data_IF_664647473925
#
_entry.id   IF_664647473925
#
_cell.length_a   1.000
_cell.length_b   1.000
_cell.length_c   1.000
_cell.angle_alpha   90.00
_cell.angle_beta   90.00
_cell.angle_gamma   90.00
#
_symmetry.space_group_name_H-M   'P 1'
#
loop_
_entity.id
_entity.type
_entity.pdbx_description
1 polymer ?
#
# COMPACT_ATOMS: atom_id res chain seq x y z
N UNK A 1 25.44 22.95 -21.44
CA UNK A 1 25.36 23.80 -20.04
C UNK A 1 24.49 23.88 -19.39
N UNK A 2 23.50 23.73 -20.00
CA UNK A 2 22.08 24.58 -19.70
C UNK A 2 21.10 23.41 -19.02
N UNK A 3 21.08 21.64 -19.54
CA UNK A 3 20.33 21.00 -18.59
C UNK A 3 20.55 20.63 -17.67
N UNK A 4 21.70 20.74 -16.63
CA UNK A 4 22.11 20.66 -15.06
C UNK A 4 21.31 21.68 -13.97
N UNK A 5 21.44 22.94 -15.04
CA UNK A 5 20.72 23.93 -13.75
C UNK A 5 19.27 23.54 -13.26
N UNK A 6 18.81 23.14 -14.37
CA UNK A 6 16.88 22.83 -14.45
C UNK A 6 16.86 21.70 -13.49
N UNK A 7 17.73 20.71 -13.21
CA UNK A 7 17.45 19.13 -12.67
C UNK A 7 17.92 19.29 -11.32
N UNK A 8 18.89 20.56 -11.14
CA UNK A 8 18.69 21.04 -9.03
C UNK A 8 17.58 21.61 -8.57
N UNK A 9 16.78 22.79 -9.50
CA UNK A 9 15.82 23.41 -8.99
C UNK A 9 14.73 22.46 -8.91
N UNK A 10 14.23 21.32 -9.68
CA UNK A 10 13.50 20.24 -9.66
C UNK A 10 13.64 19.43 -8.19
N UNK A 11 14.49 18.93 -7.91
CA UNK A 11 14.88 18.55 -6.57
C UNK A 11 14.39 18.89 -5.36
N UNK A 12 14.60 20.29 -5.97
CA UNK A 12 14.25 21.33 -4.57
C UNK A 12 12.62 21.52 -4.08
N UNK A 13 12.34 21.03 -5.24
CA UNK A 13 10.82 21.23 -5.17
C UNK A 13 9.96 20.65 -4.15
N UNK A 14 8.71 20.91 -3.67
CA UNK A 14 7.79 19.73 -2.70
C UNK A 14 7.37 18.99 -3.75
N UNK A 15 6.67 17.62 -3.28
CA UNK A 15 5.74 16.93 -4.28
C UNK A 15 4.55 18.00 -4.65
N UNK A 16 3.65 18.92 -4.04
CA UNK A 16 3.07 19.69 -4.58
C UNK A 16 3.24 19.62 -5.43
N UNK A 17 4.77 20.90 -5.94
CA UNK A 17 4.68 21.81 -6.92
C UNK A 17 5.01 20.78 -8.03
N UNK A 18 5.49 19.76 -7.65
CA UNK A 18 6.05 18.65 -8.91
C UNK A 18 4.79 18.14 -9.15
N UNK A 19 4.12 17.98 -8.77
CA UNK A 19 2.53 17.32 -9.48
C UNK A 19 1.72 18.73 -9.88
N UNK A 20 1.83 19.60 -9.66
CA UNK A 20 1.29 21.07 -10.25
C UNK A 20 2.20 21.45 -11.89
N UNK A 21 3.44 21.30 -11.82
CA UNK A 21 4.65 21.39 -13.01
C UNK A 21 4.09 20.01 -13.92
N UNK A 22 4.33 18.51 -13.41
CA UNK A 22 3.31 17.73 -14.22
C UNK A 22 2.05 17.80 -14.85
N UNK A 23 1.38 18.15 -14.40
CA UNK A 23 0.05 18.99 -14.83
C UNK A 23 0.14 19.86 -16.36
N UNK A 24 0.64 20.36 -16.03
CA UNK A 24 1.43 21.59 -16.60
C UNK A 24 1.96 20.78 -18.25
N UNK A 25 2.54 19.58 -18.10
CA UNK A 25 3.25 18.71 -18.81
C UNK A 25 4.75 18.51 -18.65
N UNK A 26 5.05 19.04 -17.63
CA UNK A 26 6.99 19.20 -17.39
C UNK A 26 7.17 17.52 -17.21
N UNK A 27 7.75 16.98 -17.33
CA UNK A 27 7.98 15.40 -17.61
C UNK A 27 9.25 14.97 -16.05
N UNK A 28 10.29 16.19 -16.51
CA UNK A 28 11.14 16.01 -15.63
C UNK A 28 10.71 16.39 -13.56
N UNK A 29 9.64 17.01 -13.73
CA UNK A 29 8.80 16.70 -12.90
C UNK A 29 8.17 15.28 -11.95
N UNK A 30 7.59 14.78 -13.23
CA UNK A 30 7.04 13.86 -12.69
C UNK A 30 8.05 12.73 -12.69
N UNK A 31 9.18 12.77 -13.33
CA UNK A 31 10.43 12.08 -13.33
C UNK A 31 10.83 11.54 -11.70
N UNK A 32 11.08 13.25 -11.20
CA UNK A 32 11.36 13.06 -9.70
C UNK A 32 10.47 12.58 -8.85
N UNK A 33 9.01 13.24 -9.11
CA UNK A 33 7.87 12.41 -8.27
C UNK A 33 8.21 10.68 -8.32
N UNK A 34 8.26 9.80 -9.46
CA UNK A 34 8.63 8.82 -9.55
C UNK A 34 9.78 8.32 -8.89
N UNK A 35 11.19 9.06 -9.06
CA UNK A 35 12.50 8.72 -8.38
C UNK A 35 12.11 8.76 -6.67
N UNK A 36 11.40 9.58 -5.70
CA UNK A 36 11.01 9.72 -4.86
C UNK A 36 10.34 8.36 -4.42
N UNK A 37 9.00 7.96 -5.20
CA UNK A 37 8.42 6.61 -4.98
C UNK A 37 8.53 5.43 -5.05
N UNK A 38 9.55 5.42 -6.22
CA UNK A 38 10.04 4.21 -6.63
C UNK A 38 10.25 2.68 -5.60
N UNK A 39 10.79 3.14 -4.62
CA UNK A 39 11.52 2.12 -3.57
C UNK A 39 10.21 2.08 -2.82
N UNK A 40 9.56 3.04 -2.55
CA UNK A 40 8.15 2.66 -1.73
C UNK A 40 7.14 1.71 -2.25
N UNK A 41 6.72 2.15 -3.84
CA UNK A 41 6.38 1.53 -4.85
C UNK A 41 6.55 -0.01 -5.02
N UNK A 42 7.99 -0.15 -5.50
CA UNK A 42 8.41 -1.56 -5.56
C UNK A 42 8.08 -2.25 -4.66
N UNK A 43 8.75 -1.79 -2.78
CA UNK A 43 8.64 -2.86 -1.57
C UNK A 43 7.12 -2.96 -1.30
N UNK A 44 6.71 -2.22 -1.86
CA UNK A 44 5.25 -2.66 -1.56
C UNK A 44 4.38 -3.56 -2.62
N UNK A 45 4.58 -3.53 -4.06
CA UNK A 45 4.36 -4.48 -5.05
C UNK A 45 4.93 -6.33 -4.38
N UNK A 46 6.08 -5.89 -4.18
CA UNK A 46 6.67 -7.20 -4.11
C UNK A 46 6.02 -7.76 -2.82
N UNK A 47 5.54 -7.31 -2.04
CA UNK A 47 4.78 -7.67 -0.53
C UNK A 47 3.86 -7.82 -0.67
N UNK A 48 2.58 -7.82 -1.91
CA UNK A 48 1.62 -8.24 -2.37
C UNK A 48 1.65 -9.12 -3.45
N UNK A 49 3.34 -9.20 -4.68
CA UNK A 49 2.95 -10.34 -5.99
C UNK A 49 4.06 -11.67 -5.37
N UNK A 50 4.61 -11.54 -4.23
CA UNK A 50 5.79 -12.19 -3.75
C UNK A 50 6.81 -12.52 -4.74
N UNK A 51 6.93 -12.14 -6.25
CA UNK A 51 7.38 -12.37 -7.26
C UNK A 51 8.07 -10.92 -7.54
N UNK A 52 9.79 -10.98 -7.68
CA UNK A 52 10.26 -9.83 -8.04
C UNK A 52 9.80 -9.26 -9.24
N UNK A 53 10.50 -10.16 -10.50
CA UNK A 53 9.55 -9.53 -11.95
C UNK A 53 8.40 -9.12 -12.04
N UNK A 54 7.40 -9.41 -11.53
CA UNK A 54 5.90 -9.01 -11.96
C UNK A 54 6.31 -7.90 -11.22
N UNK A 55 6.85 -7.64 -9.55
CA UNK A 55 6.50 -6.54 -8.95
C UNK A 55 7.34 -5.38 -9.58
N UNK A 56 8.33 -5.87 -10.28
CA UNK A 56 8.81 -4.44 -11.40
C UNK A 56 8.36 -3.86 -12.26
N UNK A 57 7.34 -5.17 -13.11
CA UNK A 57 6.39 -4.86 -13.93
C UNK A 57 5.35 -4.17 -13.76
N UNK A 58 4.42 -4.94 -12.39
CA UNK A 58 3.59 -3.74 -12.11
C UNK A 58 3.58 -2.44 -11.16
N UNK A 59 5.01 -2.06 -10.75
CA UNK A 59 5.63 -0.78 -10.56
C UNK A 59 5.45 0.01 -11.72
N UNK A 60 5.61 -0.30 -12.66
CA UNK A 60 6.01 0.66 -14.25
C UNK A 60 4.93 0.77 -15.00
N UNK A 61 3.96 -0.06 -14.74
CA UNK A 61 2.41 -0.51 -15.27
C UNK A 61 1.40 0.69 -14.16
N UNK A 62 1.86 0.51 -13.34
CA UNK A 62 1.78 1.78 -12.27
C UNK A 62 1.77 3.27 -12.20
N UNK A 63 3.13 3.68 -13.05
CA UNK A 63 3.86 4.76 -12.83
C UNK A 63 3.28 5.23 -13.85
N UNK A 64 3.28 4.39 -14.79
CA UNK A 64 2.80 4.88 -16.55
C UNK A 64 1.20 5.05 -16.35
N UNK A 65 0.24 4.42 -15.45
CA UNK A 65 -1.01 5.09 -15.65
C UNK A 65 -0.87 6.58 -14.43
N UNK A 66 -0.18 6.57 -13.60
CA UNK A 66 0.12 8.00 -12.64
C UNK A 66 0.25 8.45 -13.58
N UNK A 67 1.07 8.92 -14.50
CA UNK A 67 1.10 9.77 -16.12
C UNK A 67 0.17 9.86 -16.57
N UNK A 68 -0.59 8.91 -17.02
CA UNK A 68 -1.69 9.45 -17.56
C UNK A 68 -2.92 10.16 -17.42
N UNK A 69 -2.89 9.79 -15.56
CA UNK A 69 -4.02 10.08 -14.98
C UNK A 69 -3.01 11.54 -14.04
N UNK A 70 -2.36 11.88 -14.34
CA UNK A 70 -1.47 12.87 -13.46
C UNK A 70 -2.61 14.73 -13.36
N UNK A 71 -2.98 14.70 -14.32
CA UNK A 71 -3.79 15.50 -14.82
C UNK A 71 -5.27 15.72 -14.07
N UNK A 72 -5.61 14.62 -13.41
CA UNK A 72 -7.06 14.29 -12.76
C UNK A 72 -6.76 14.27 -11.62
N UNK A 73 -5.67 14.40 -10.83
CA UNK A 73 -5.01 14.21 -9.34
C UNK A 73 -5.70 15.38 -8.73
N UNK A 74 -6.24 16.12 -7.92
CA UNK A 74 -7.03 16.93 -7.48
C UNK A 74 -6.56 17.06 -5.93
N UNK A 75 -4.85 17.14 -5.55
CA UNK A 75 -4.39 17.44 -4.61
C UNK A 75 -4.73 17.24 -2.98
N UNK A 76 -6.09 16.68 -3.48
CA UNK A 76 -7.13 15.88 -2.09
C UNK A 76 -6.29 15.23 -0.68
N UNK A 77 -5.26 14.33 -1.32
CA UNK A 77 -4.54 13.66 -0.62
C UNK A 77 -3.01 13.66 -0.75
N UNK A 78 -1.54 13.43 -0.18
CA UNK A 78 -0.58 12.80 -0.93
C UNK A 78 0.11 12.58 -1.98
N UNK A 79 0.69 12.72 -2.84
CA UNK A 79 1.21 11.84 -4.11
C UNK A 79 1.70 10.67 -3.88
N UNK A 80 2.00 9.95 -3.27
CA UNK A 80 2.12 8.82 -2.58
C UNK A 80 1.27 8.13 -1.97
N UNK A 81 0.26 8.88 -1.24
CA UNK A 81 -0.69 7.81 -1.06
C UNK A 81 -1.44 7.62 -2.49
N UNK A 82 -1.67 8.46 -3.31
CA UNK A 82 -2.34 8.36 -4.23
C UNK A 82 -1.67 7.29 -5.28
N UNK A 83 -0.46 7.48 -5.48
CA UNK A 83 0.81 6.39 -5.82
C UNK A 83 0.46 5.00 -5.77
N UNK A 84 0.05 5.05 -4.24
CA UNK A 84 -0.15 3.91 -3.61
C UNK A 84 -1.24 3.05 -4.03
N UNK A 85 -2.49 3.33 -4.03
CA UNK A 85 -3.50 3.32 -4.51
C UNK A 85 -3.35 2.60 -5.96
N UNK A 86 -2.89 3.49 -7.29
CA UNK A 86 -2.58 2.80 -8.20
C UNK A 86 -1.61 1.40 -8.23
N UNK A 87 -1.00 1.56 -7.21
CA UNK A 87 0.29 0.04 -7.40
C UNK A 87 -0.82 -0.89 -6.36
N UNK A 88 -1.54 -0.57 -5.78
CA UNK A 88 -2.18 -2.04 -4.84
C UNK A 88 -3.08 -2.28 -5.96
N UNK A 89 -4.23 -1.46 -7.07
CA UNK A 89 -4.91 -1.99 -7.68
C UNK A 89 -4.39 -2.66 -8.95
N UNK A 90 -2.91 -2.51 -9.82
CA UNK A 90 -2.36 -3.12 -10.03
C UNK A 90 -1.94 -4.39 -10.05
N UNK A 91 -1.48 -4.39 -8.91
CA UNK A 91 -0.88 -5.83 -8.06
C UNK A 91 -2.12 -6.83 -8.28
N UNK A 92 -3.43 -6.45 -7.61
CA UNK A 92 -4.51 -7.14 -7.33
C UNK A 92 -5.02 -6.92 -8.67
N UNK A 93 -4.97 -6.57 -9.65
CA UNK A 93 -5.72 -6.91 -10.61
C UNK A 93 -4.59 -8.38 -11.19
N UNK A 94 -3.09 -8.00 -11.33
CA UNK A 94 -2.59 -8.87 -11.45
C UNK A 94 -2.76 -10.00 -11.03
N UNK A 95 -2.50 -10.33 -9.82
CA UNK A 95 -3.39 -11.39 -8.73
C UNK A 95 -4.72 -11.91 -9.36
N UNK A 96 -5.64 -11.22 -9.58
CA UNK A 96 -7.15 -12.03 -10.21
C UNK A 96 -6.47 -12.52 -11.67
N UNK A 97 -5.95 -12.11 -12.38
CA UNK A 97 -5.80 -12.20 -14.03
C UNK A 97 -4.76 -13.80 -13.39
N UNK A 98 -4.23 -13.97 -13.08
CA UNK A 98 -3.07 -15.07 -12.49
C UNK A 98 -3.70 -16.41 -11.90
N UNK A 99 -4.73 -15.84 -10.75
CA UNK A 99 -5.68 -16.82 -10.45
C UNK A 99 -6.98 -17.37 -11.81
N UNK A 100 -7.41 -17.06 -12.33
CA UNK A 100 -8.38 -16.97 -13.47
C UNK A 100 -7.54 -18.19 -14.45
N UNK A 101 -5.98 -17.71 -14.91
CA UNK A 101 -5.17 -18.37 -16.00
C UNK A 101 -5.36 -19.59 -15.19
N UNK A 102 -5.10 -19.97 -13.71
CA UNK A 102 -5.05 -21.05 -13.27
C UNK A 102 -6.07 -21.72 -13.29
N UNK A 103 -7.53 -21.20 -13.21
CA UNK A 103 -8.67 -22.49 -12.86
C UNK A 103 -9.11 -22.42 -14.09
N UNK A 104 -8.19 -21.86 -15.57
CA UNK A 104 -8.86 -22.32 -16.94
C UNK A 104 -8.14 -23.48 -17.21
N UNK A 105 -7.20 -23.72 -16.38
CA UNK A 105 -5.64 -24.72 -16.73
C UNK A 105 -5.95 -25.65 -15.67
N UNK A 106 -6.75 -25.68 -14.54
CA UNK A 106 -7.02 -26.63 -13.46
C UNK A 106 -8.51 -26.97 -13.45
N UNK A 107 -8.92 -27.63 -14.81
CA UNK A 107 -9.76 -28.39 -13.88
C UNK A 107 -9.35 -30.13 -13.44
N UNK A 108 -9.73 -29.79 -12.15
CA UNK A 108 -9.66 -30.82 -11.28
C UNK A 108 -8.52 -31.13 -10.67
N UNK A 109 -8.21 -30.73 -8.78
CA UNK A 109 -7.68 -30.74 -7.73
C UNK A 109 -6.89 -29.36 -7.38
N UNK A 110 -7.39 -29.32 -5.94
CA UNK A 110 -6.60 -28.77 -4.87
C UNK A 110 -6.85 -27.56 -4.74
N UNK A 111 -7.66 -26.91 -3.66
CA UNK A 111 -7.78 -25.74 -3.01
C UNK A 111 -6.18 -25.78 -1.94
N UNK A 112 -5.29 -25.32 -2.76
CA UNK A 112 -4.13 -24.76 -2.39
C UNK A 112 -4.17 -23.42 -1.43
N UNK A 113 -4.48 -23.51 -0.06
CA UNK A 113 -4.04 -21.72 0.50
C UNK A 113 -2.80 -21.31 0.24
N UNK A 114 -2.70 -20.66 -1.03
CA UNK A 114 -1.61 -19.58 -1.24
C UNK A 114 -1.42 -17.97 -0.23
N UNK A 115 -1.12 -18.30 0.84
CA UNK A 115 -0.66 -17.22 1.37
C UNK A 115 -0.50 -16.12 1.15
N UNK A 116 -0.96 -15.09 0.62
CA UNK A 116 -0.27 -14.10 -0.04
C UNK A 116 -0.16 -12.77 1.13
N UNK A 117 0.42 -12.18 1.91
CA UNK A 117 1.10 -11.83 3.06
C UNK A 117 1.05 -10.48 2.95
N UNK A 118 0.23 -9.44 2.46
CA UNK A 118 0.60 -8.34 2.69
C UNK A 118 1.90 -7.73 3.54
N UNK A 119 2.55 -6.96 3.27
CA UNK A 119 3.89 -6.59 4.28
C UNK A 119 3.68 -5.13 3.98
N UNK A 120 3.62 -4.30 5.48
CA UNK A 120 3.55 -3.09 5.64
C UNK A 120 5.05 -2.52 5.37
N UNK A 121 4.78 -1.41 4.24
CA UNK A 121 6.02 -0.38 4.23
C UNK A 121 5.74 0.58 5.06
N UNK A 122 7.21 0.60 5.07
CA UNK A 122 8.17 1.77 6.46
C UNK A 122 7.90 3.30 5.25
N UNK A 123 7.12 3.90 5.98
CA UNK A 123 7.11 5.33 5.51
C UNK A 123 7.79 6.26 6.55
N UNK A 124 8.98 6.36 6.39
CA UNK A 124 10.12 6.85 6.75
C UNK A 124 9.96 8.17 7.54
N UNK A 125 9.91 8.63 8.68
CA UNK A 125 10.12 9.34 9.81
C UNK A 125 11.39 9.82 10.58
N UNK A 126 12.55 10.42 10.48
CA UNK A 126 13.34 11.18 10.75
C UNK A 126 14.07 10.09 11.83
N UNK A 127 15.44 10.23 12.39
CA UNK A 127 16.33 9.66 13.17
C UNK A 127 16.08 9.54 14.87
N UNK A 128 15.52 10.47 15.54
CA UNK A 128 15.54 10.85 17.00
C UNK A 128 14.60 9.91 17.96
N UNK A 129 13.67 9.21 17.14
CA UNK A 129 12.56 8.79 18.28
C UNK A 129 12.59 7.02 18.12
N UNK A 130 14.10 6.43 17.68
CA UNK A 130 13.89 5.42 17.03
C UNK A 130 14.02 3.97 17.42
N UNK A 131 14.21 3.43 18.60
CA UNK A 131 14.65 2.46 19.38
C UNK A 131 13.50 1.74 19.65
N UNK A 132 12.51 2.71 20.67
CA UNK A 132 11.33 2.19 21.19
C UNK A 132 10.13 1.92 20.07
N UNK A 133 10.26 2.83 18.76
CA UNK A 133 9.08 2.47 18.11
C UNK A 133 9.49 1.75 17.15
N UNK A 134 10.46 1.60 16.96
CA UNK A 134 10.68 0.50 15.69
C UNK A 134 10.61 -0.98 16.23
N UNK A 135 10.32 -1.18 17.74
CA UNK A 135 10.21 -2.57 18.08
C UNK A 135 8.63 -2.75 18.65
N UNK A 136 7.88 -1.54 18.63
CA UNK A 136 6.34 -1.45 18.25
C UNK A 136 6.41 -1.85 17.16
N UNK A 137 6.38 -0.93 16.66
CA UNK A 137 6.57 -1.31 14.62
C UNK A 137 6.44 -2.74 14.08
N UNK A 138 7.37 -3.23 14.69
CA UNK A 138 8.07 -4.89 14.48
C UNK A 138 6.81 -5.65 15.26
N UNK A 139 6.53 -5.12 16.23
CA UNK A 139 5.45 -6.50 16.64
C UNK A 139 3.91 -5.84 16.15
N UNK A 140 3.86 -4.67 15.95
CA UNK A 140 2.41 -4.61 15.48
C UNK A 140 2.64 -5.27 13.95
N UNK A 141 3.71 -5.22 13.32
CA UNK A 141 3.85 -6.03 11.79
C UNK A 141 3.47 -7.38 12.05
N UNK A 142 4.48 -7.88 13.32
CA UNK A 142 4.30 -9.50 12.97
C UNK A 142 2.75 -9.74 13.66
N UNK A 143 1.81 -9.33 14.43
CA UNK A 143 0.62 -9.44 15.30
C UNK A 143 -0.48 -9.10 13.74
N UNK A 144 -0.39 -8.15 13.03
CA UNK A 144 -0.97 -8.32 11.62
C UNK A 144 -0.87 -9.10 10.71
N UNK A 145 0.74 -10.09 10.92
CA UNK A 145 0.74 -11.10 9.69
C UNK A 145 0.21 -12.35 10.31
N UNK A 146 -0.49 -12.58 11.81
CA UNK A 146 -1.14 -13.73 12.31
C UNK A 146 -2.35 -13.58 11.84
N UNK A 147 -2.94 -12.00 11.83
CA UNK A 147 -4.73 -12.02 11.45
C UNK A 147 -4.99 -12.97 10.04
N UNK A 148 -6.28 -13.61 10.19
CA UNK A 148 -6.57 -14.57 8.98
C UNK A 148 -6.08 -13.95 7.64
N UNK A 149 -6.05 -14.12 6.65
CA UNK A 149 -5.54 -13.73 5.06
C UNK A 149 -6.92 -12.43 4.71
N UNK A 150 -8.34 -13.24 4.79
CA UNK A 150 -9.49 -12.33 4.52
C UNK A 150 -10.13 -11.26 5.64
N UNK A 151 -9.22 -11.36 6.43
CA UNK A 151 -9.34 -10.46 7.72
C UNK A 151 -8.40 -9.21 7.28
N UNK A 152 -6.90 -9.71 7.33
CA UNK A 152 -5.87 -8.92 6.94
C UNK A 152 -6.11 -7.93 5.67
N UNK A 153 -6.25 -8.70 4.52
CA UNK A 153 -6.27 -7.75 3.30
C UNK A 153 -7.11 -6.77 3.39
N UNK A 154 -8.45 -6.95 4.03
CA UNK A 154 -9.15 -5.38 4.11
C UNK A 154 -8.79 -4.76 5.21
N UNK A 155 -7.92 -5.15 6.40
CA UNK A 155 -6.89 -3.99 7.53
C UNK A 155 -6.12 -3.76 6.91
N UNK A 156 -4.94 -3.84 5.98
CA UNK A 156 -4.43 -3.12 5.00
C UNK A 156 -4.71 -2.18 4.22
N UNK A 157 -5.73 -2.72 3.13
CA UNK A 157 -5.90 -1.72 2.11
C UNK A 157 -6.75 -0.74 2.97
N UNK A 158 -7.87 -0.46 3.77
CA UNK A 158 -8.51 0.31 4.72
C UNK A 158 -7.44 0.97 6.04
N UNK A 159 -6.81 0.66 6.70
CA UNK A 159 -6.41 1.37 7.97
C UNK A 159 -4.76 1.51 7.82
N UNK A 160 -4.08 0.82 6.69
CA UNK A 160 -2.69 1.09 6.49
C UNK A 160 -2.32 2.05 5.20
N UNK A 161 -3.55 1.47 3.90
CA UNK A 161 -3.23 2.55 3.13
C UNK A 161 -4.50 3.01 2.69
N UNK A 162 -5.42 3.53 3.72
CA UNK A 162 -6.13 4.18 3.24
C UNK A 162 -7.09 4.65 2.80
N UNK A 163 -7.29 3.39 1.63
CA UNK A 163 -8.16 3.11 0.77
C UNK A 163 -10.03 3.45 1.16
N UNK A 164 -10.35 4.14 0.33
CA UNK A 164 -11.99 4.02 0.93
C UNK A 164 -13.01 2.56 0.91
N UNK A 165 -13.68 2.33 1.64
CA UNK A 165 -14.35 1.34 1.40
C UNK A 165 -15.36 0.78 0.01
N UNK A 166 -15.60 1.43 -0.15
CA UNK A 166 -16.02 1.02 -1.71
C UNK A 166 -14.93 0.55 -2.82
N UNK A 167 -13.83 0.94 -2.54
CA UNK A 167 -12.68 0.71 -3.59
C UNK A 167 -12.25 -0.56 -2.86
N UNK A 168 -11.98 -0.80 -1.32
CA UNK A 168 -11.34 -2.26 -0.60
C UNK A 168 -12.56 -3.24 -1.25
N UNK A 169 -14.09 -2.91 -1.56
CA UNK A 169 -15.32 -4.03 -1.38
C UNK A 169 -14.81 -4.57 -2.84
N UNK A 170 -14.60 -3.18 -4.17
CA UNK A 170 -14.12 -3.74 -5.01
C UNK A 170 -13.11 -4.84 -5.40
N UNK A 171 -12.05 -3.89 -5.24
CA UNK A 171 -10.84 -5.19 -4.93
C UNK A 171 -10.67 -6.38 -4.93
N UNK A 172 -11.84 -6.57 -4.07
CA UNK A 172 -11.81 -8.07 -2.92
C UNK A 172 -12.89 -8.69 -3.63
N UNK A 173 -13.11 -8.00 -4.48
CA UNK A 173 -14.75 -8.87 -4.62
C UNK A 173 -15.40 -9.02 -3.91
N UNK A 174 -15.98 -8.45 -3.08
CA UNK A 174 -16.92 -8.30 -2.12
C UNK A 174 -18.03 -6.85 -1.69
N UNK A 175 -18.75 -7.68 -1.31
CA UNK A 175 -20.07 -6.03 -0.97
C UNK A 175 -19.38 -5.06 0.25
N UNK A 176 -20.07 -3.81 -0.02
CA UNK A 176 -19.20 -2.96 1.07
C UNK A 176 -19.52 -3.21 2.09
N UNK A 177 -20.99 -4.12 2.67
CA UNK A 177 -20.94 -4.50 4.00
C UNK A 177 -20.31 -5.88 4.52
N UNK A 178 -20.10 -6.58 3.70
CA UNK A 178 -18.61 -7.94 3.90
C UNK A 178 -17.79 -7.02 4.33
N UNK A 179 -17.14 -6.17 3.70
CA UNK A 179 -15.81 -5.35 3.70
C UNK A 179 -15.78 -4.82 5.15
N UNK A 180 -16.93 -4.04 5.19
CA UNK A 180 -17.06 -3.66 6.51
C UNK A 180 -16.63 -4.43 7.94
N UNK A 181 -17.72 -5.46 7.90
CA UNK A 181 -17.66 -6.32 8.94
C UNK A 181 -16.48 -7.50 9.05
N UNK A 182 -15.55 -7.19 7.59
CA UNK A 182 -14.43 -7.97 7.98
C UNK A 182 -13.25 -7.01 8.52
N UNK A 183 -13.23 -5.90 8.56
CA UNK A 183 -12.67 -4.62 9.04
C UNK A 183 -12.65 -4.38 10.32
N UNK A 184 -14.22 -4.58 10.70
CA UNK A 184 -14.65 -4.52 12.24
C UNK A 184 -13.87 -6.36 13.05
N UNK A 185 -14.22 -7.55 12.49
CA UNK A 185 -13.01 -8.51 13.22
C UNK A 185 -11.96 -8.47 13.28
N UNK A 186 -11.24 -7.81 11.78
CA UNK A 186 -9.82 -7.75 12.10
C UNK A 186 -9.34 -7.15 13.20
N UNK A 187 -9.86 -5.87 13.37
CA UNK A 187 -9.52 -4.38 13.94
C UNK A 187 -9.92 -5.53 15.79
N UNK A 188 -11.00 -6.23 16.21
CA UNK A 188 -11.02 -6.82 17.00
C UNK A 188 -9.69 -8.43 17.21
N UNK A 189 -9.53 -8.51 16.54
CA UNK A 189 -8.48 -9.93 16.50
C UNK A 189 -6.54 -9.33 16.51
N UNK A 190 -6.78 -8.21 16.28
CA UNK A 190 -5.75 -7.27 16.31
C UNK A 190 -5.68 -6.64 17.81
N UNK A 191 -6.53 -6.02 18.51
CA UNK A 191 -6.67 -5.83 19.32
C UNK A 191 -6.39 -6.69 20.29
N UNK A 192 -7.13 -7.86 20.49
CA UNK A 192 -7.01 -9.42 21.48
C UNK A 192 -5.63 -9.54 21.39
N UNK A 193 -4.81 -9.17 20.18
CA UNK A 193 -3.57 -10.07 20.20
C UNK A 193 -2.65 -8.88 20.92
N UNK A 194 -2.77 -7.81 20.35
CA UNK A 194 -1.92 -6.82 21.05
C UNK A 194 -1.90 -6.26 22.37
N UNK A 195 -3.36 -6.97 23.31
CA UNK A 195 -3.56 -7.04 24.68
C UNK A 195 -2.44 -7.79 25.11
N UNK A 196 -2.31 -8.89 24.93
CA UNK A 196 -1.46 -10.01 25.27
C UNK A 196 -0.08 -9.93 25.49
N UNK A 197 0.40 -8.80 24.81
CA UNK A 197 1.78 -7.93 25.13
C UNK A 197 2.06 -6.53 25.75
N UNK A 198 0.58 -6.16 26.23
CA UNK A 198 0.38 -4.71 27.03
C UNK A 198 0.39 -5.44 28.39
N UNK A 199 1.11 -5.26 29.41
CA UNK A 199 0.69 -5.75 30.33
C UNK A 199 -0.59 -4.55 31.12
N UNK A 200 -0.57 -5.27 32.11
CA UNK A 200 -1.82 -4.69 33.17
C UNK A 200 -2.43 -3.52 33.22
N UNK A 201 -0.94 -2.44 32.62
CA UNK A 201 -1.00 -0.76 32.64
C UNK A 201 -1.16 -0.35 31.14
N UNK A 202 -1.19 -1.13 30.21
CA UNK A 202 -1.71 -0.78 28.56
C UNK A 202 -3.14 -1.02 28.64
N UNK A 203 -3.67 -1.58 29.70
CA UNK A 203 -5.48 -2.00 28.81
C UNK A 203 -6.02 -0.97 28.98
N UNK A 204 -5.87 0.25 30.00
CA UNK A 204 -6.72 1.38 30.15
C UNK A 204 -6.74 2.26 28.71
N UNK A 205 -5.53 1.92 27.87
CA UNK A 205 -4.96 3.01 27.16
C UNK A 205 -5.78 2.72 25.81
N UNK A 206 -5.79 1.57 25.55
CA UNK A 206 -6.76 0.41 24.31
C UNK A 206 -8.24 0.79 24.30
N UNK A 207 -9.20 1.53 25.76
CA UNK A 207 -10.48 1.19 25.31
C UNK A 207 -11.12 2.53 25.70
N UNK A 208 -9.86 3.87 25.67
CA UNK A 208 -10.78 5.19 25.46
C UNK A 208 -10.28 5.61 23.95
N UNK A 209 -10.27 5.00 22.70
CA UNK A 209 -10.46 5.67 21.73
C UNK A 209 -11.43 5.00 20.51
#
# INVERSE_FOLDING_TARGET
MFQQAGSAEIVARTDEELVRLSQQGREDAFAELMRRNASSAFKLALSILKERQEAEDEVQNAFWKAFQHIGQFQLDSKFSTWMTRIVVNQCLMRLRQTRRARFLFLDDTLIGEERGTLELVDGGRGPESEVGSKEIRRLLQKEIRRIPPLLRNVFVLRDVNELPMPEVAEQLGISVAAAKSRLLRARLELRNRLEKHCGAHGRATLTAS
#
